data_IF_064381550073
#
_entry.id   IF_064381550073
#
_cell.length_a   1.000
_cell.length_b   1.000
_cell.length_c   1.000
_cell.angle_alpha   90.00
_cell.angle_beta   90.00
_cell.angle_gamma   90.00
#
_symmetry.space_group_name_H-M   'P 1'
#
loop_
_entity.id
_entity.type
_entity.pdbx_description
1 polymer ?
#
# COMPACT_ATOMS: atom_id res chain seq x y z
N UNK A 1 3.14 18.01 -2.01
CA UNK A 1 2.54 17.58 -0.43
C UNK A 1 3.32 17.43 0.75
N UNK A 2 4.09 18.60 1.03
CA UNK A 2 4.85 18.57 2.40
C UNK A 2 4.34 19.31 3.79
N UNK A 3 4.16 18.29 4.83
CA UNK A 3 3.06 19.34 5.95
C UNK A 3 3.72 18.08 7.11
N UNK A 4 4.43 18.34 8.08
CA UNK A 4 4.38 17.83 9.37
C UNK A 4 3.68 16.48 9.61
N UNK A 5 4.99 15.23 10.42
CA UNK A 5 4.26 14.17 10.33
C UNK A 5 3.38 13.26 9.54
N UNK A 6 3.51 13.33 8.02
CA UNK A 6 3.09 12.68 7.49
C UNK A 6 3.60 11.13 7.05
N UNK A 7 3.03 10.47 7.86
CA UNK A 7 2.98 9.01 7.85
C UNK A 7 2.80 8.76 6.05
N UNK A 8 3.83 7.89 5.74
CA UNK A 8 3.54 7.33 4.19
C UNK A 8 3.12 6.08 4.68
N UNK A 9 2.93 5.22 3.49
CA UNK A 9 3.20 4.08 2.92
C UNK A 9 2.90 3.68 1.55
N UNK A 10 3.86 2.96 1.04
CA UNK A 10 3.62 2.57 -0.27
C UNK A 10 4.03 0.60 -0.29
N UNK A 11 3.61 0.77 -1.62
CA UNK A 11 4.23 -0.56 -2.37
C UNK A 11 4.99 -0.38 -3.00
N UNK A 12 6.06 -0.78 -3.23
CA UNK A 12 7.28 -1.22 -4.05
C UNK A 12 7.40 -2.01 -4.72
N UNK A 13 8.02 -1.91 -6.05
CA UNK A 13 8.16 -3.21 -6.52
C UNK A 13 9.79 -3.10 -7.85
N UNK A 14 10.11 -4.52 -8.15
CA UNK A 14 11.25 -3.91 -8.58
C UNK A 14 11.23 -3.17 -10.13
N UNK A 15 10.32 -3.29 -10.71
CA UNK A 15 9.96 -2.49 -11.84
C UNK A 15 8.89 -2.03 -11.75
N UNK A 16 8.36 -1.13 -12.79
CA UNK A 16 7.28 -0.10 -12.53
C UNK A 16 6.67 -0.95 -13.63
N UNK A 17 5.09 -1.48 -11.91
CA UNK A 17 4.20 -2.30 -12.28
C UNK A 17 2.91 -1.27 -13.42
N UNK A 18 2.40 -2.59 -14.44
CA UNK A 18 1.79 -2.51 -15.44
C UNK A 18 0.06 -2.46 -15.17
N UNK A 19 -0.15 -1.63 -13.70
CA UNK A 19 -1.32 -1.49 -13.78
C UNK A 19 -2.33 -1.23 -14.24
N UNK A 20 -3.84 -1.68 -14.56
CA UNK A 20 -4.89 -1.08 -15.29
C UNK A 20 -6.21 -1.08 -14.52
N UNK A 21 -6.70 0.24 -15.11
CA UNK A 21 -8.58 0.39 -14.54
C UNK A 21 -7.59 1.69 -13.62
N UNK A 22 -6.75 2.59 -13.87
CA UNK A 22 -6.28 3.97 -12.87
C UNK A 22 -7.23 5.07 -13.73
N UNK A 23 -7.45 5.55 -12.61
CA UNK A 23 -8.16 7.15 -13.20
C UNK A 23 -7.32 7.78 -13.34
N UNK A 24 -6.89 8.37 -14.48
CA UNK A 24 -5.61 9.31 -14.65
C UNK A 24 -6.17 10.88 -14.82
N UNK A 25 -5.47 11.30 -13.16
CA UNK A 25 -6.03 12.69 -12.98
C UNK A 25 -4.77 13.59 -13.69
N UNK A 26 -5.37 15.10 -13.70
CA UNK A 26 -4.75 15.88 -14.03
C UNK A 26 -3.57 16.28 -13.41
N UNK A 27 -1.68 16.17 -14.05
CA UNK A 27 -1.02 16.13 -13.07
C UNK A 27 0.13 14.35 -13.38
N UNK A 28 -0.14 13.92 -13.63
CA UNK A 28 0.69 12.69 -14.44
C UNK A 28 0.88 11.54 -13.70
N UNK A 29 -0.30 11.90 -12.83
CA UNK A 29 -0.75 9.84 -11.47
C UNK A 29 -2.28 9.53 -11.81
N UNK A 30 -2.17 8.41 -11.66
CA UNK A 30 -3.01 7.35 -11.79
C UNK A 30 -3.70 7.06 -10.25
N UNK A 31 -5.39 7.06 -10.00
CA UNK A 31 -5.75 7.05 -8.68
C UNK A 31 -6.27 5.26 -8.98
N UNK A 32 -6.07 4.35 -7.96
CA UNK A 32 -6.06 2.97 -8.47
C UNK A 32 -6.96 2.48 -7.17
N UNK A 33 -8.22 1.55 -7.14
CA UNK A 33 -9.04 0.90 -6.01
C UNK A 33 -8.38 -0.02 -6.23
N UNK A 34 -7.68 -0.42 -4.94
CA UNK A 34 -7.47 -2.12 -5.16
C UNK A 34 -8.49 -2.68 -4.01
N UNK A 35 -8.67 -3.79 -4.28
CA UNK A 35 -9.10 -4.76 -3.47
C UNK A 35 -8.34 -5.49 -2.30
N UNK A 36 -8.17 -5.53 -1.06
CA UNK A 36 -7.41 -5.81 -0.19
C UNK A 36 -8.56 -6.87 0.60
N UNK A 37 -7.49 -8.01 0.99
CA UNK A 37 -8.16 -8.58 2.30
C UNK A 37 -7.35 -8.75 3.37
N UNK A 38 -8.10 -8.86 4.94
CA UNK A 38 -6.98 -8.51 5.78
C UNK A 38 -8.06 -9.32 6.81
N UNK A 39 -7.33 -10.09 7.06
CA UNK A 39 -7.29 -11.36 8.07
C UNK A 39 -9.07 -12.34 7.14
N UNK A 40 -8.38 -12.12 5.59
CA UNK A 40 -9.95 -12.60 5.04
C UNK A 40 -10.95 -11.55 4.85
N UNK A 41 -10.86 -10.79 5.91
CA UNK A 41 -12.09 -9.24 5.45
C UNK A 41 -11.89 -8.53 4.25
N UNK A 42 -12.55 -8.43 3.13
CA UNK A 42 -12.64 -7.75 2.47
C UNK A 42 -12.75 -6.19 2.77
N UNK A 43 -11.50 -5.24 1.97
CA UNK A 43 -11.85 -4.21 2.45
C UNK A 43 -11.16 -3.42 1.14
N UNK A 44 -10.89 -1.83 0.44
CA UNK A 44 -10.74 -1.00 -0.23
C UNK A 44 -9.61 -0.04 -0.27
N UNK A 45 -8.80 -0.57 -0.77
CA UNK A 45 -7.26 0.37 -0.81
C UNK A 45 -7.40 1.27 -1.89
N UNK A 46 -7.20 2.36 -1.61
CA UNK A 46 -6.71 3.38 -2.69
C UNK A 46 -5.39 4.17 -2.65
N UNK A 47 -4.98 3.48 -3.97
CA UNK A 47 -3.27 3.85 -4.44
C UNK A 47 -3.29 4.70 -5.29
N UNK A 48 -2.33 5.45 -5.01
CA UNK A 48 -1.86 6.46 -6.07
C UNK A 48 -0.53 6.07 -7.11
N UNK A 49 -0.33 5.97 -8.14
CA UNK A 49 1.18 5.54 -8.93
C UNK A 49 1.30 6.93 -9.68
N UNK A 50 2.20 7.89 -9.86
CA UNK A 50 2.89 8.55 -10.58
C UNK A 50 3.29 7.91 -12.04
N UNK A 51 3.40 8.75 -12.92
CA UNK A 51 3.25 8.00 -14.62
C UNK A 51 5.05 7.23 -14.63
N UNK A 52 5.37 6.21 -14.77
CA UNK A 52 6.25 5.31 -14.67
C UNK A 52 6.95 5.13 -13.22
N UNK A 53 6.45 5.48 -11.89
CA UNK A 53 7.00 5.19 -10.19
C UNK A 53 7.17 3.51 -10.56
N UNK A 54 7.96 2.97 -9.49
CA UNK A 54 7.41 1.64 -9.37
C UNK A 54 6.65 1.53 -7.85
N UNK A 55 6.27 3.06 -7.19
CA UNK A 55 6.31 2.78 -6.02
C UNK A 55 4.58 3.48 -5.92
N UNK A 56 3.68 2.48 -5.78
CA UNK A 56 1.99 2.72 -5.28
C UNK A 56 1.76 3.19 -3.91
N UNK A 57 1.48 4.69 -3.50
CA UNK A 57 1.26 5.41 -2.51
C UNK A 57 0.05 4.82 -1.82
N UNK A 58 0.03 5.06 -0.83
CA UNK A 58 -1.35 4.85 -0.15
C UNK A 58 -2.07 6.06 0.32
N UNK A 59 -2.82 6.56 0.00
CA UNK A 59 -3.82 7.62 0.26
C UNK A 59 -4.14 7.98 1.66
N UNK A 60 -4.51 6.38 1.93
CA UNK A 60 -4.71 6.78 4.07
C UNK A 60 -3.68 5.72 4.55
N UNK A 61 -2.70 6.05 4.53
CA UNK A 61 -1.67 5.50 5.50
C UNK A 61 -1.52 5.22 6.54
N UNK A 62 -1.85 6.23 7.29
CA UNK A 62 -2.21 5.73 8.92
C UNK A 62 -3.22 4.61 9.29
N UNK A 63 -4.75 4.60 8.28
CA UNK A 63 -5.98 3.37 8.37
C UNK A 63 -5.08 2.19 8.16
N UNK A 64 -3.96 2.15 7.12
CA UNK A 64 -3.42 0.54 6.74
C UNK A 64 -2.44 0.02 7.31
N UNK A 65 -1.57 0.52 8.08
CA UNK A 65 -0.96 0.66 9.21
C UNK A 65 -1.61 0.23 10.86
N UNK A 66 -2.48 0.83 10.87
CA UNK A 66 -3.23 0.51 11.55
C UNK A 66 -4.35 -0.74 11.42
N UNK A 67 -4.75 -1.37 10.52
CA UNK A 67 -5.31 -2.29 10.50
C UNK A 67 -3.84 -3.71 10.12
N UNK A 68 -2.69 -3.41 9.70
CA UNK A 68 -1.57 -3.96 9.65
C UNK A 68 -1.31 -4.82 10.55
N UNK A 69 -0.80 -3.91 11.79
CA UNK A 69 -0.77 -3.86 13.06
C UNK A 69 -0.89 -5.17 13.99
N UNK A 70 -2.28 -5.66 13.97
CA UNK A 70 -3.11 -6.80 14.15
C UNK A 70 -3.26 -7.93 13.07
N UNK A 71 -2.40 -7.71 12.01
CA UNK A 71 -2.48 -8.58 11.04
C UNK A 71 -1.89 -9.81 10.94
N UNK A 72 -2.49 -11.21 10.76
CA UNK A 72 -1.45 -12.00 10.30
C UNK A 72 -1.27 -12.39 8.51
N UNK A 73 -2.45 -12.26 7.96
CA UNK A 73 -2.70 -12.35 6.84
C UNK A 73 -3.01 -10.71 5.78
N UNK A 74 -2.25 -10.46 5.08
CA UNK A 74 -2.46 -9.44 3.83
C UNK A 74 -2.36 -9.71 2.52
N UNK A 75 -3.52 -9.53 1.42
CA UNK A 75 -3.52 -9.90 0.41
C UNK A 75 -3.86 -8.79 0.03
N UNK A 76 -3.56 -8.25 -1.39
CA UNK A 76 -3.72 -7.37 -2.42
C UNK A 76 -4.11 -7.74 -3.92
N UNK A 77 -5.08 -7.86 -3.92
CA UNK A 77 -5.69 -8.02 -5.62
C UNK A 77 -5.64 -6.42 -6.95
N UNK A 78 -4.53 -6.34 -7.59
CA UNK A 78 -4.35 -5.49 -8.45
C UNK A 78 -5.02 -6.08 -9.86
N UNK A 79 -5.07 -5.16 -10.78
CA UNK A 79 -5.51 -5.44 -11.99
C UNK A 79 -3.95 -4.88 -12.96
N UNK A 80 -3.76 -6.37 -13.40
CA UNK A 80 -2.17 -6.28 -14.17
C UNK A 80 -2.57 -6.33 -15.85
N UNK A 81 -1.77 -5.48 -16.27
CA UNK A 81 -2.04 -5.63 -18.06
C UNK A 81 -1.17 -7.03 -18.24
N UNK A 82 -2.29 -7.38 -18.72
CA UNK A 82 -1.77 -8.88 -19.75
C UNK A 82 -2.20 -9.78 -18.38
N UNK A 83 -2.24 -10.03 -17.35
CA UNK A 83 -2.84 -10.83 -16.39
C UNK A 83 -3.73 -10.99 -15.80
N UNK A 84 -5.37 -10.08 -16.39
CA UNK A 84 -6.63 -10.15 -14.99
C UNK A 84 -6.41 -9.49 -14.11
N UNK A 85 -6.54 -10.36 -13.09
CA UNK A 85 -6.69 -9.96 -11.73
C UNK A 85 -5.25 -10.79 -11.20
N UNK A 86 -4.27 -10.27 -10.56
CA UNK A 86 -2.59 -10.92 -9.92
C UNK A 86 -2.84 -10.57 -8.21
N UNK A 87 -2.78 -11.59 -7.30
CA UNK A 87 -3.07 -11.20 -6.09
C UNK A 87 -1.70 -11.63 -5.43
N UNK A 88 -1.30 -10.72 -4.47
CA UNK A 88 0.14 -10.91 -3.41
C UNK A 88 -0.12 -10.86 -2.16
N UNK A 89 0.12 -11.81 -1.78
CA UNK A 89 -0.05 -12.51 -0.53
C UNK A 89 0.85 -12.48 0.38
N UNK A 90 1.04 -11.62 1.43
CA UNK A 90 1.82 -11.29 3.18
C UNK A 90 1.18 -11.70 3.96
N UNK A 91 2.81 -12.81 4.48
CA UNK A 91 2.22 -12.84 6.03
C UNK A 91 2.66 -11.92 6.81
N UNK A 92 1.81 -11.16 7.87
CA UNK A 92 2.15 -10.23 8.84
C UNK A 92 2.30 -10.57 9.79
N UNK A 93 2.60 -11.41 10.19
CA UNK A 93 2.90 -12.13 11.65
C UNK A 93 4.15 -11.39 12.45
N UNK A 94 5.00 -10.65 12.26
CA UNK A 94 5.86 -9.62 12.68
C UNK A 94 5.91 -8.44 12.95
N UNK A 95 5.28 -7.80 11.50
CA UNK A 95 4.81 -6.17 11.27
C UNK A 95 4.35 -5.71 12.75
N UNK A 96 3.47 -5.90 13.58
CA UNK A 96 3.47 -4.96 14.67
C UNK A 96 5.14 -5.07 15.40
N UNK A 97 5.47 -6.25 15.66
CA UNK A 97 7.13 -6.08 16.20
C UNK A 97 7.83 -5.44 15.85
N UNK A 98 7.90 -5.21 14.73
CA UNK A 98 8.99 -4.25 13.63
C UNK A 98 8.82 -3.00 13.43
N UNK A 99 7.28 -2.66 13.56
CA UNK A 99 6.81 -0.90 14.04
C UNK A 99 7.22 -0.84 14.86
N UNK A 100 6.71 -1.45 15.93
CA UNK A 100 6.80 -1.20 17.87
C UNK A 100 8.54 -1.02 18.19
N UNK A 101 9.36 -1.79 17.30
CA UNK A 101 10.69 -1.66 17.19
C UNK A 101 11.38 -0.51 16.39
N UNK A 102 10.82 -0.05 15.20
CA UNK A 102 11.17 0.90 14.15
C UNK A 102 10.89 2.00 15.61
N UNK A 103 9.12 2.69 15.91
CA UNK A 103 8.98 3.33 16.68
C UNK A 103 10.09 3.88 18.01
N UNK A 104 10.35 2.56 18.46
CA UNK A 104 10.93 3.04 19.86
C UNK A 104 12.92 3.70 19.15
N UNK A 105 13.27 3.04 18.23
CA UNK A 105 14.40 3.67 17.85
C UNK A 105 14.39 4.98 17.15
N UNK A 106 13.52 5.30 16.32
CA UNK A 106 13.00 6.92 16.61
C UNK A 106 12.73 7.85 17.51
N UNK A 107 11.44 7.46 18.45
CA UNK A 107 11.14 8.36 19.42
C UNK A 107 12.34 8.59 20.76
N UNK A 108 13.39 7.42 20.52
CA UNK A 108 14.07 7.62 22.09
C UNK A 108 15.66 9.04 21.17
N UNK A 109 14.82 10.13 20.82
CA UNK A 109 15.79 11.05 20.52
C UNK A 109 15.21 12.29 21.45
#
# INVERSE_FOLDING_TARGET
MKGENSTWAYINFSESPNIVGKDLKRGGYGVIKANVYIDGVKEVLTLIQETGSKELYVKHPTWLINKLKDCDDFRINLRWHGNSNVVWSFRSVRFKDEYESMLRKFNNL
#
